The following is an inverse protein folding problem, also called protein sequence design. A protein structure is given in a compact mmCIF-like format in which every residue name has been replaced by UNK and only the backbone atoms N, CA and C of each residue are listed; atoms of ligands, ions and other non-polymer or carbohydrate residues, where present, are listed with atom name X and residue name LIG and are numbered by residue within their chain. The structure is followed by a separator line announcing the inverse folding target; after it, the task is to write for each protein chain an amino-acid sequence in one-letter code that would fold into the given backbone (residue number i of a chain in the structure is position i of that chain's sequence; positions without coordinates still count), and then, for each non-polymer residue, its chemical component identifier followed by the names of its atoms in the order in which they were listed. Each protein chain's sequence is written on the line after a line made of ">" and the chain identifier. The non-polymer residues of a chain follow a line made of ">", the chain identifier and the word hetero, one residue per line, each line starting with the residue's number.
data_IF_762906563634
#
_entry.id   IF_762906563634
#
_cell.length_a   1.000
_cell.length_b   1.000
_cell.length_c   1.000
_cell.angle_alpha   90.00
_cell.angle_beta   90.00
_cell.angle_gamma   90.00
#
_symmetry.space_group_name_H-M   'P 1'
#
loop_
_entity.id
_entity.type
_entity.pdbx_description
1 polymer ?
#
# COMPACT_ATOMS: atom_id res chain seq x y z
N UNK A 1 -15.85 6.19 13.24
CA UNK A 1 -14.73 5.02 13.85
C UNK A 1 -13.26 5.80 13.18
N UNK A 2 -12.71 5.52 14.13
CA UNK A 2 -10.97 5.86 14.08
C UNK A 2 -9.79 4.29 13.38
N UNK A 3 -9.06 4.89 12.63
CA UNK A 3 -8.30 4.00 12.22
C UNK A 3 -7.53 4.47 11.48
N UNK A 4 -5.83 4.27 11.86
CA UNK A 4 -4.77 5.06 11.81
C UNK A 4 -4.17 3.53 10.34
N UNK A 5 -3.73 4.23 9.09
CA UNK A 5 -2.98 3.53 8.31
C UNK A 5 -1.35 3.70 8.42
N UNK A 6 -0.56 4.89 9.09
CA UNK A 6 0.42 4.84 9.26
C UNK A 6 1.44 4.09 10.04
N UNK A 7 2.54 4.23 10.26
CA UNK A 7 3.28 2.95 11.03
C UNK A 7 3.15 3.71 12.42
N UNK A 8 2.74 4.36 12.99
CA UNK A 8 3.50 5.08 14.31
C UNK A 8 1.85 6.06 14.47
N UNK A 9 1.01 5.59 15.73
CA UNK A 9 0.05 6.29 16.47
C UNK A 9 0.40 7.55 16.38
N UNK A 10 1.15 8.51 15.71
CA UNK A 10 1.01 9.73 15.95
C UNK A 10 -0.01 10.62 15.00
N UNK A 11 -0.52 10.16 13.98
CA UNK A 11 -1.19 10.38 13.49
C UNK A 11 -3.08 10.85 14.37
N UNK A 12 -3.06 10.52 14.98
CA UNK A 12 -4.07 10.46 15.97
C UNK A 12 -3.85 10.75 17.42
N UNK A 13 -4.32 12.04 17.76
CA UNK A 13 -3.44 12.24 18.74
C UNK A 13 -4.42 11.70 19.95
N UNK A 14 -3.93 10.39 19.89
CA UNK A 14 -4.33 9.51 21.53
C UNK A 14 -4.69 10.18 22.89
N UNK A 15 -3.26 11.08 22.94
CA UNK A 15 -3.28 11.76 24.40
C UNK A 15 -4.75 12.73 24.64
N UNK A 16 -5.06 13.53 23.37
CA UNK A 16 -6.10 14.58 22.89
C UNK A 16 -7.54 13.55 23.75
N UNK A 17 -7.53 12.87 22.56
CA UNK A 17 -8.67 12.27 22.98
C UNK A 17 -9.04 11.60 23.61
N UNK A 18 -7.86 11.39 24.72
CA UNK A 18 -8.43 10.86 26.23
C UNK A 18 -8.78 12.03 27.42
N UNK A 19 -8.11 13.24 27.34
CA UNK A 19 -8.55 14.23 27.60
C UNK A 19 -9.78 14.80 27.70
N UNK A 20 -10.29 14.81 26.24
CA UNK A 20 -12.18 15.29 26.04
C UNK A 20 -13.22 13.98 26.11
N UNK A 21 -12.52 12.92 26.55
CA UNK A 21 -13.24 11.40 26.69
C UNK A 21 -13.61 11.66 28.25
N UNK A 22 -14.47 11.90 28.76
CA UNK A 22 -15.55 11.11 30.08
C UNK A 22 -15.20 10.08 30.40
N UNK A 23 -15.26 9.27 29.38
CA UNK A 23 -15.34 7.89 29.74
C UNK A 23 -14.46 6.79 28.28
N UNK A 24 -13.97 5.97 28.85
CA UNK A 24 -12.96 4.89 27.78
C UNK A 24 -13.42 3.45 28.24
N UNK A 25 -13.98 2.58 27.55
CA UNK A 25 -13.69 1.23 27.22
C UNK A 25 -13.47 0.29 26.67
N UNK A 26 -12.77 -0.80 26.59
CA UNK A 26 -12.63 -2.14 25.86
C UNK A 26 -14.18 -2.06 25.40
N UNK A 27 -14.25 -2.27 23.73
CA UNK A 27 -15.17 -3.43 23.04
C UNK A 27 -15.27 -4.36 23.15
N UNK A 28 -13.88 -4.49 22.24
CA UNK A 28 -13.60 -5.97 21.77
C UNK A 28 -12.28 -6.28 21.73
N UNK A 29 -10.89 -7.15 21.26
CA UNK A 29 -9.82 -6.86 21.27
C UNK A 29 -9.47 -5.79 20.19
N UNK A 30 -8.73 -4.90 20.17
CA UNK A 30 -8.52 -4.15 19.49
C UNK A 30 -8.99 -2.70 18.85
N UNK A 31 -10.87 -2.78 19.72
CA UNK A 31 -11.55 -1.72 19.48
C UNK A 31 -11.67 -1.04 20.60
N UNK A 32 -11.65 0.25 20.92
CA UNK A 32 -11.94 1.22 22.35
C UNK A 32 -13.12 2.11 21.94
N UNK A 33 -13.83 2.38 23.13
CA UNK A 33 -14.72 3.44 22.84
C UNK A 33 -14.59 4.05 23.41
N UNK A 34 -14.40 5.38 23.20
CA UNK A 34 -14.58 7.20 24.11
C UNK A 34 -16.22 7.97 23.74
N UNK A 35 -16.47 7.87 24.89
CA UNK A 35 -17.55 8.68 24.92
C UNK A 35 -17.05 10.22 25.69
N UNK A 36 -17.39 11.03 25.04
CA UNK A 36 -17.89 12.43 25.17
C UNK A 36 -18.56 13.42 25.88
N UNK A 37 -18.29 14.49 26.62
CA UNK A 37 -19.56 15.00 27.36
C UNK A 37 -21.03 15.22 26.76
N UNK A 38 -20.69 15.58 25.46
CA UNK A 38 -21.75 16.11 24.24
C UNK A 38 -22.68 14.62 23.91
N UNK A 39 -22.22 13.76 24.69
CA UNK A 39 -22.89 12.09 23.84
C UNK A 39 -22.61 11.71 22.79
N UNK A 40 -21.66 11.95 22.42
CA UNK A 40 -21.28 11.32 21.09
C UNK A 40 -19.95 10.21 21.39
N UNK A 41 -19.94 9.22 20.77
CA UNK A 41 -19.31 7.86 21.11
C UNK A 41 -17.93 7.75 19.68
N UNK A 42 -16.52 7.73 20.18
CA UNK A 42 -15.72 7.62 18.75
C UNK A 42 -15.39 6.21 19.49
N UNK A 43 -15.17 5.45 18.26
CA UNK A 43 -14.26 4.19 18.36
C UNK A 43 -12.62 4.42 17.27
N UNK A 44 -12.21 3.94 18.47
CA UNK A 44 -10.62 3.72 18.16
C UNK A 44 -10.09 2.16 17.80
N UNK A 45 -9.89 2.09 16.38
CA UNK A 45 -9.26 0.86 16.15
C UNK A 45 -7.47 0.64 16.62
N UNK A 46 -7.35 -0.53 17.13
CA UNK A 46 -5.89 -0.89 17.38
C UNK A 46 -5.11 0.02 18.26
N UNK A 47 -5.68 0.49 19.20
CA UNK A 47 -4.99 1.48 20.18
C UNK A 47 -4.35 2.94 19.05
N UNK A 48 -5.10 3.35 17.79
CA UNK A 48 -4.25 4.25 17.46
C UNK A 48 -2.89 3.42 16.06
N UNK A 49 -2.73 2.74 16.54
CA UNK A 49 -1.51 1.50 15.73
C UNK A 49 -2.01 1.45 14.39
N UNK A 50 -1.00 0.87 13.43
CA UNK A 50 -0.86 0.75 12.23
C UNK A 50 -2.18 -0.32 11.96
N UNK A 51 -3.66 -0.42 11.25
CA UNK A 51 -4.64 -1.38 12.02
C UNK A 51 -4.41 -2.25 10.82
N UNK A 52 -3.84 -2.24 9.61
CA UNK A 52 -3.99 -3.67 8.92
C UNK A 52 -2.59 -4.31 9.55
N UNK A 53 -2.06 -4.25 10.49
CA UNK A 53 -1.13 -5.15 11.41
C UNK A 53 -1.34 -5.14 12.72
N UNK A 54 -1.93 -4.30 12.98
CA UNK A 54 -2.64 -4.57 14.55
C UNK A 54 -3.89 -5.46 14.87
N UNK A 55 -4.37 -4.55 13.86
CA UNK A 55 -6.10 -5.97 14.09
C UNK A 55 -6.22 -6.39 13.22
N UNK A 56 -5.80 -6.69 11.92
CA UNK A 56 -5.94 -7.75 11.09
C UNK A 56 -4.66 -8.46 10.51
N UNK A 57 -4.63 -9.13 9.46
CA UNK A 57 -3.06 -10.16 9.43
C UNK A 57 -2.47 -9.73 8.11
N UNK A 58 -2.54 -8.23 7.84
CA UNK A 58 -1.44 -7.53 6.97
C UNK A 58 -1.80 -7.95 5.61
N UNK A 59 -1.12 -7.71 4.50
CA UNK A 59 -1.15 -7.34 3.10
C UNK A 59 -1.38 -9.55 3.09
N UNK A 60 -1.98 -9.93 1.79
CA UNK A 60 -1.94 -11.37 1.32
C UNK A 60 -0.96 -11.40 0.77
N UNK A 61 -0.39 -12.52 0.81
CA UNK A 61 0.86 -13.40 0.47
C UNK A 61 1.12 -12.75 -0.88
N UNK A 62 0.33 -13.54 -1.97
CA UNK A 62 0.03 -13.02 -3.56
C UNK A 62 0.97 -11.44 -3.59
N UNK A 63 0.31 -10.04 -2.92
CA UNK A 63 1.03 -8.72 -3.12
C UNK A 63 2.35 -8.73 -2.31
N UNK A 64 2.48 -9.53 -1.57
CA UNK A 64 4.11 -9.58 -0.58
C UNK A 64 4.61 -10.03 -1.78
N UNK A 65 4.63 -11.29 -2.26
CA UNK A 65 5.04 -12.16 -3.25
C UNK A 65 5.87 -10.95 -4.68
N UNK A 66 5.05 -9.82 -4.92
CA UNK A 66 5.47 -9.29 -6.21
C UNK A 66 6.27 -8.05 -5.72
N UNK A 67 6.15 -7.69 -4.25
CA UNK A 67 7.09 -6.35 -3.49
C UNK A 67 8.10 -7.12 -3.23
N UNK A 68 8.39 -8.48 -2.52
CA UNK A 68 9.85 -9.42 -2.61
C UNK A 68 10.50 -9.44 -3.56
N UNK A 69 9.76 -9.99 -5.16
CA UNK A 69 10.38 -10.40 -6.31
C UNK A 69 11.03 -8.76 -7.05
N UNK A 70 10.37 -8.03 -6.44
CA UNK A 70 11.01 -6.38 -7.41
C UNK A 70 12.53 -6.12 -5.89
N UNK A 71 11.89 -6.31 -5.06
CA UNK A 71 13.14 -5.66 -4.12
C UNK A 71 14.40 -7.12 -4.83
N UNK A 72 14.20 -8.00 -4.62
CA UNK A 72 15.46 -8.95 -5.08
C UNK A 72 15.59 -8.18 -6.44
N UNK A 73 15.07 -8.27 -7.28
CA UNK A 73 15.63 -7.74 -8.61
C UNK A 73 16.20 -6.68 -8.85
N UNK A 74 16.38 -5.58 -7.77
CA UNK A 74 16.51 -4.36 -7.77
C UNK A 74 17.78 -4.80 -6.96
N UNK A 75 17.98 -5.33 -6.28
CA UNK A 75 19.17 -5.53 -5.57
C UNK A 75 20.39 -6.00 -6.19
N UNK A 76 19.78 -7.31 -7.23
CA UNK A 76 20.92 -8.10 -8.43
C UNK A 76 21.18 -6.80 -9.62
N UNK A 77 20.27 -5.84 -9.65
CA UNK A 77 20.17 -4.86 -10.73
C UNK A 77 21.37 -3.44 -10.24
N UNK A 78 21.02 -3.20 -8.80
CA UNK A 78 21.97 -2.73 -7.91
C UNK A 78 23.77 -3.26 -7.79
N UNK A 79 23.97 -4.37 -7.68
CA UNK A 79 24.88 -5.58 -7.59
C UNK A 79 25.73 -5.47 -8.99
N UNK A 80 25.35 -5.65 -10.20
CA UNK A 80 25.46 -5.78 -11.32
C UNK A 80 26.29 -4.33 -11.81
N UNK A 81 25.38 -3.02 -11.41
CA UNK A 81 25.42 -1.70 -11.98
C UNK A 81 26.60 -0.92 -11.33
N UNK A 82 27.32 -0.52 -12.39
CA UNK A 82 28.49 0.43 -11.97
C UNK A 82 28.03 1.47 -10.75
N UNK A 83 29.03 1.91 -10.22
CA UNK A 83 28.24 3.20 -8.97
C UNK A 83 27.52 3.94 -9.72
N UNK A 84 26.25 4.11 -8.90
CA UNK A 84 25.04 5.28 -9.83
C UNK A 84 25.67 6.42 -8.66
N UNK A 85 25.76 7.42 -8.98
CA UNK A 85 25.37 9.27 -8.20
C UNK A 85 23.94 9.05 -7.02
N UNK A 86 23.91 9.43 -5.54
CA UNK A 86 22.99 9.31 -4.96
C UNK A 86 21.85 9.95 -5.08
N UNK A 87 21.11 9.63 -5.73
CA UNK A 87 19.70 10.45 -5.66
C UNK A 87 18.79 8.68 -6.06
N UNK A 88 17.53 9.26 -5.73
CA UNK A 88 16.23 8.73 -5.84
C UNK A 88 16.14 7.78 -7.60
N UNK A 89 16.45 6.85 -8.11
CA UNK A 89 15.87 6.33 -9.09
C UNK A 89 14.36 5.35 -9.41
N UNK A 90 13.90 5.64 -9.96
CA UNK A 90 12.53 4.52 -10.82
C UNK A 90 13.00 3.51 -10.97
N UNK A 91 12.33 2.56 -10.87
CA UNK A 91 12.66 0.49 -10.86
C UNK A 91 12.67 0.34 -12.09
N UNK A 92 13.87 -0.15 -12.95
CA UNK A 92 13.72 0.05 -14.15
C UNK A 92 12.65 -0.75 -14.57
N UNK A 93 11.84 -0.59 -15.60
CA UNK A 93 10.58 -0.82 -16.39
C UNK A 93 10.46 -2.51 -16.69
N UNK A 94 11.59 -2.87 -16.76
CA UNK A 94 12.07 -4.23 -17.26
C UNK A 94 11.71 -5.12 -15.82
N UNK A 95 12.61 -4.70 -14.83
CA UNK A 95 12.45 -5.34 -13.85
C UNK A 95 10.93 -5.48 -13.18
N UNK A 96 10.13 -4.38 -13.27
CA UNK A 96 9.01 -4.04 -12.78
C UNK A 96 7.73 -4.96 -14.37
N UNK A 97 8.11 -5.09 -15.46
CA UNK A 97 7.22 -5.89 -15.84
C UNK A 97 7.79 -7.17 -16.27
N UNK A 98 8.84 -7.90 -15.34
CA UNK A 98 9.10 -9.22 -15.42
C UNK A 98 8.56 -9.72 -14.14
N UNK A 99 8.72 -9.04 -13.16
CA UNK A 99 7.71 -9.61 -11.90
C UNK A 99 6.32 -9.21 -12.66
N UNK A 100 5.58 -8.63 -12.86
CA UNK A 100 4.30 -8.65 -13.43
C UNK A 100 3.81 -9.85 -14.39
N UNK A 101 4.74 -10.31 -15.57
CA UNK A 101 4.68 -11.31 -16.14
C UNK A 101 4.84 -12.71 -15.40
N UNK A 102 5.72 -12.94 -14.71
CA UNK A 102 5.94 -14.35 -13.73
C UNK A 102 4.69 -14.45 -12.87
N UNK A 103 4.04 -13.22 -12.30
CA UNK A 103 2.69 -13.15 -11.54
C UNK A 103 1.71 -14.03 -12.24
N UNK A 104 1.50 -13.35 -13.23
CA UNK A 104 0.22 -13.40 -14.27
C UNK A 104 0.49 -14.67 -14.99
N UNK A 105 1.95 -15.40 -15.34
CA UNK A 105 2.05 -16.56 -15.45
C UNK A 105 1.96 -17.62 -14.55
N UNK A 106 1.86 -17.62 -13.39
CA UNK A 106 1.73 -18.00 -11.42
C UNK A 106 0.02 -18.33 -11.62
N UNK A 107 -0.25 -17.22 -11.54
CA UNK A 107 -1.95 -17.17 -11.73
C UNK A 107 -2.64 -17.79 -12.84
N UNK A 108 -1.87 -18.64 -14.22
CA UNK A 108 -2.59 -19.11 -15.62
C UNK A 108 -3.55 -17.78 -16.47
N UNK A 109 -3.12 -16.38 -15.44
CA UNK A 109 -3.95 -15.26 -16.76
C UNK A 109 -3.11 -14.72 -17.79
N UNK A 110 -4.03 -15.26 -18.71
CA UNK A 110 -3.17 -14.42 -20.20
C UNK A 110 -3.55 -13.06 -20.30
N UNK A 111 -2.64 -12.04 -20.74
CA UNK A 111 -2.99 -10.92 -21.14
C UNK A 111 -3.16 -10.60 -22.64
N UNK A 112 -4.16 -9.79 -23.51
CA UNK A 112 -3.80 -9.43 -25.06
C UNK A 112 -2.88 -8.80 -24.82
N UNK A 113 -2.09 -8.62 -26.12
CA UNK A 113 -0.80 -8.25 -26.75
C UNK A 113 -1.40 -6.91 -27.73
N UNK A 114 -1.34 -5.74 -27.59
CA UNK A 114 -1.00 -4.61 -28.57
C UNK A 114 -0.90 -4.65 -29.94
N UNK A 115 -1.58 -4.47 -30.89
CA UNK A 115 -1.22 -4.16 -32.09
C UNK A 115 -0.70 -2.87 -32.38
N UNK A 116 0.03 -2.76 -33.60
CA UNK A 116 0.56 -2.25 -33.69
C UNK A 116 0.31 -1.10 -34.04
N UNK A 117 -0.99 -0.57 -34.48
CA UNK A 117 -2.20 0.17 -34.53
C UNK A 117 -2.33 0.90 -32.67
N UNK A 118 -2.55 -0.16 -32.39
CA UNK A 118 -3.16 -0.11 -30.77
C UNK A 118 -1.89 0.88 -29.54
N UNK A 119 -0.74 0.79 -30.44
CA UNK A 119 0.72 0.83 -29.51
C UNK A 119 1.25 2.24 -30.38
N UNK A 120 0.50 2.70 -31.39
CA UNK A 120 0.87 3.83 -32.05
C UNK A 120 -0.19 4.71 -31.44
N UNK A 121 -1.24 4.53 -31.35
CA UNK A 121 -2.38 5.23 -31.32
C UNK A 121 -2.03 5.83 -29.40
N UNK A 122 -1.53 4.59 -29.02
CA UNK A 122 -1.29 5.39 -27.19
C UNK A 122 0.19 6.17 -27.40
N UNK A 123 0.90 6.25 -28.07
CA UNK A 123 2.22 7.03 -28.31
C UNK A 123 1.90 8.44 -28.90
N UNK A 124 0.76 8.72 -29.58
CA UNK A 124 0.46 9.92 -30.26
C UNK A 124 -0.60 10.31 -29.63
N UNK A 125 -0.67 11.96 -30.06
CA UNK A 125 -2.07 12.37 -29.63
C UNK A 125 -3.21 12.94 -30.98
N UNK A 126 -2.37 12.31 -31.80
CA UNK A 126 -2.68 12.75 -33.41
C UNK A 126 -4.42 11.41 -34.04
N UNK A 127 -4.14 10.56 -33.32
CA UNK A 127 -4.91 9.59 -34.01
C UNK A 127 -6.27 9.52 -32.64
N UNK A 128 -6.80 10.57 -32.78
CA UNK A 128 -8.07 10.60 -32.46
C UNK A 128 -9.45 10.17 -33.60
N UNK A 129 -10.74 10.18 -32.81
CA UNK A 129 -11.66 10.23 -33.82
C UNK A 129 -12.11 11.75 -34.60
N UNK A 130 -12.36 11.50 -35.98
CA UNK A 130 -12.65 12.72 -36.75
C UNK A 130 -14.60 12.59 -36.63
#
# INVERSE_FOLDING_TARGET
>A
ILANSGHFNVEISIKNLQEIAVSKRSMRPNLEEYSLEDGRKLYLLAEGRLVNLAAAEGHPSEVMDMSFANQALCAEYLAKTQKMPPKVYPVPREIDETVAKLKLNAMKIKIDELTDEQKRYLATWEMGTI
#
